data_IF_235958885759
#
_entry.id   IF_235958885759
#
_cell.length_a   1.000
_cell.length_b   1.000
_cell.length_c   1.000
_cell.angle_alpha   90.00
_cell.angle_beta   90.00
_cell.angle_gamma   90.00
#
_symmetry.space_group_name_H-M   'P 1'
#
loop_
_entity.id
_entity.type
_entity.pdbx_description
1 polymer ?
#
# COMPACT_ATOMS: atom_id res chain seq x y z
N UNK A 1 12.32 2.26 15.06
CA UNK A 1 11.20 1.11 15.36
C UNK A 1 10.23 1.01 14.23
N UNK A 2 9.22 2.18 13.91
CA UNK A 2 7.91 2.17 13.09
C UNK A 2 8.47 2.19 11.89
N UNK A 3 9.32 3.07 11.61
CA UNK A 3 9.28 3.68 9.88
C UNK A 3 10.27 2.48 9.82
N UNK A 4 11.24 2.61 10.22
CA UNK A 4 12.28 1.31 9.18
C UNK A 4 12.15 -0.17 10.09
N UNK A 5 10.86 -0.61 10.91
CA UNK A 5 10.14 -1.51 10.70
C UNK A 5 10.97 -3.14 10.45
N UNK A 6 11.52 -3.66 11.32
CA UNK A 6 11.98 -4.78 10.54
C UNK A 6 11.29 -6.04 10.71
N UNK A 7 11.65 -7.25 10.54
CA UNK A 7 10.91 -8.82 10.61
C UNK A 7 12.53 -9.08 10.70
N UNK A 8 12.01 -10.68 11.12
CA UNK A 8 12.96 -11.80 11.34
C UNK A 8 14.27 -11.92 10.11
N UNK A 9 14.08 -11.18 8.98
CA UNK A 9 14.66 -11.28 8.15
C UNK A 9 16.57 -11.05 7.95
N UNK A 10 16.47 -10.12 9.64
CA UNK A 10 17.90 -10.23 9.71
C UNK A 10 18.33 -11.54 9.69
N UNK A 11 18.09 -12.35 9.93
CA UNK A 11 18.36 -13.97 10.56
C UNK A 11 19.28 -14.50 8.95
N UNK A 12 18.10 -14.42 7.70
CA UNK A 12 18.32 -14.83 6.32
C UNK A 12 19.54 -14.08 6.42
N UNK A 13 19.99 -12.52 6.16
CA UNK A 13 20.60 -11.77 5.57
C UNK A 13 22.33 -12.27 6.04
N UNK A 14 22.06 -12.15 7.94
CA UNK A 14 23.22 -12.78 8.28
C UNK A 14 23.74 -14.58 7.43
N UNK A 15 22.93 -15.92 7.19
CA UNK A 15 23.42 -16.71 6.16
C UNK A 15 23.38 -16.16 4.99
N UNK A 16 23.35 -15.38 4.41
CA UNK A 16 23.28 -14.59 2.70
C UNK A 16 24.56 -13.89 2.87
N UNK A 17 25.33 -13.51 3.80
CA UNK A 17 27.05 -12.51 3.88
C UNK A 17 26.15 -10.76 3.90
N UNK A 18 24.67 -10.99 4.31
CA UNK A 18 24.00 -9.35 3.95
C UNK A 18 24.20 -8.74 2.10
N UNK A 19 24.19 -9.56 1.18
CA UNK A 19 24.25 -9.48 0.35
C UNK A 19 22.83 -8.42 -0.48
N UNK A 20 23.20 -7.49 -1.01
CA UNK A 20 21.99 -6.35 -1.30
C UNK A 20 21.30 -6.69 -2.41
N UNK A 21 20.60 -7.82 -2.96
CA UNK A 21 19.96 -8.66 -3.93
C UNK A 21 18.53 -8.55 -3.77
N UNK A 22 17.98 -8.61 -2.48
CA UNK A 22 16.36 -8.90 -2.43
C UNK A 22 15.72 -8.02 -0.59
N UNK A 23 14.64 -8.03 -0.77
CA UNK A 23 14.23 -7.28 0.28
C UNK A 23 13.91 -8.74 1.14
N UNK A 24 14.76 -7.83 2.51
CA UNK A 24 14.91 -8.99 4.08
C UNK A 24 13.94 -8.61 4.76
N UNK A 25 12.54 -7.36 4.26
CA UNK A 25 11.47 -7.58 4.90
C UNK A 25 10.18 -8.16 4.50
N UNK A 26 10.68 -8.41 3.20
CA UNK A 26 9.76 -9.23 2.69
C UNK A 26 10.09 -10.65 2.08
N UNK A 27 9.98 -12.16 2.38
CA UNK A 27 10.43 -13.14 1.88
C UNK A 27 9.72 -14.56 2.66
N UNK A 28 8.65 -14.13 1.29
CA UNK A 28 7.77 -15.39 0.93
C UNK A 28 7.72 -16.85 1.65
N UNK A 29 9.32 -17.34 0.74
CA UNK A 29 9.61 -19.03 1.18
C UNK A 29 9.89 -18.68 2.97
N UNK A 30 9.63 -17.88 3.17
CA UNK A 30 10.48 -17.81 5.33
C UNK A 30 9.18 -17.43 5.77
N UNK A 31 8.09 -17.17 4.76
CA UNK A 31 6.60 -16.71 6.02
C UNK A 31 6.84 -15.33 6.28
N UNK A 32 7.59 -14.26 5.75
CA UNK A 32 7.87 -12.70 5.98
C UNK A 32 6.85 -11.68 5.04
N UNK A 33 6.06 -12.13 5.83
CA UNK A 33 5.19 -10.73 4.67
C UNK A 33 4.41 -9.37 5.36
N UNK A 34 4.75 -9.09 6.29
CA UNK A 34 4.91 -8.04 7.30
C UNK A 34 5.74 -7.24 6.79
N UNK A 35 6.24 -6.40 5.50
CA UNK A 35 6.73 -5.79 4.81
C UNK A 35 7.76 -4.17 5.75
N UNK A 36 8.43 -3.69 5.44
CA UNK A 36 8.78 -2.69 5.77
C UNK A 36 7.59 -1.46 5.39
N UNK A 37 7.36 -0.50 6.37
CA UNK A 37 5.78 0.16 6.35
C UNK A 37 6.61 1.43 5.34
N UNK A 38 7.54 1.82 5.62
CA UNK A 38 8.16 3.31 5.09
C UNK A 38 8.10 2.27 3.22
N UNK A 39 8.76 1.62 3.10
CA UNK A 39 9.46 0.95 1.96
C UNK A 39 7.58 0.26 1.17
N UNK A 40 6.87 -0.06 1.71
CA UNK A 40 5.54 -0.94 1.33
C UNK A 40 4.61 -0.05 1.15
N UNK A 41 4.48 0.71 2.19
CA UNK A 41 3.21 1.67 2.23
C UNK A 41 4.00 3.14 1.69
N UNK A 42 4.26 3.98 2.65
CA UNK A 42 4.32 5.44 2.44
C UNK A 42 5.33 5.99 1.28
N UNK A 43 6.15 5.20 0.64
CA UNK A 43 7.15 5.77 -0.33
C UNK A 43 6.11 5.55 -2.08
N UNK A 44 5.44 4.02 -1.89
CA UNK A 44 4.43 4.33 -3.44
C UNK A 44 2.87 4.62 -2.99
N UNK A 45 2.84 4.78 -2.20
CA UNK A 45 1.07 4.91 -1.90
C UNK A 45 0.86 6.91 -1.41
N UNK A 46 0.75 7.82 -2.19
CA UNK A 46 0.23 9.19 -1.66
C UNK A 46 -0.26 9.15 -1.22
N UNK A 47 -2.24 8.83 -1.17
CA UNK A 47 -2.47 8.23 -0.20
C UNK A 47 -2.55 8.18 1.01
N UNK A 48 -2.52 6.75 1.53
CA UNK A 48 -1.80 6.34 2.74
C UNK A 48 -0.88 7.52 3.59
N UNK A 49 0.08 7.85 2.81
CA UNK A 49 1.27 9.11 3.20
C UNK A 49 0.54 9.83 4.15
N UNK A 50 -0.34 10.55 2.98
CA UNK A 50 -1.50 11.45 3.54
C UNK A 50 -2.38 11.57 4.60
N UNK A 51 -3.21 10.18 4.17
CA UNK A 51 -4.17 9.43 5.59
C UNK A 51 -3.51 9.65 6.45
N UNK A 52 -2.59 8.72 6.61
CA UNK A 52 -1.95 8.38 7.95
C UNK A 52 -1.28 9.29 9.13
N UNK A 53 -0.81 10.16 8.00
CA UNK A 53 -0.19 11.30 8.71
C UNK A 53 -1.10 12.69 9.35
N UNK A 54 -2.11 12.65 8.63
CA UNK A 54 -3.74 13.50 9.28
C UNK A 54 -4.17 12.18 10.29
N UNK A 55 -4.22 10.86 10.56
CA UNK A 55 -4.51 10.10 11.96
C UNK A 55 -3.71 10.53 12.55
N UNK A 56 -2.56 10.19 12.48
CA UNK A 56 -1.89 10.68 13.32
C UNK A 56 -1.47 12.43 14.30
N UNK A 57 -2.12 13.25 13.36
CA UNK A 57 -2.57 14.41 13.93
C UNK A 57 -3.87 14.21 15.18
N UNK A 58 -4.95 13.70 14.54
CA UNK A 58 -5.83 13.33 14.92
C UNK A 58 -5.55 12.92 16.11
N UNK A 59 -5.15 11.40 16.27
CA UNK A 59 -4.66 10.49 17.99
C UNK A 59 -4.01 11.48 18.38
N UNK A 60 -3.08 12.37 18.24
CA UNK A 60 -2.12 13.43 19.20
C UNK A 60 -3.57 14.45 19.74
N UNK A 61 -4.06 15.10 18.68
CA UNK A 61 -5.40 15.83 19.22
C UNK A 61 -6.35 15.02 20.43
N UNK A 62 -6.51 13.86 20.45
CA UNK A 62 -7.12 13.22 20.88
C UNK A 62 -6.66 12.69 22.66
N UNK A 63 -5.41 12.21 22.37
CA UNK A 63 -4.31 12.12 23.31
C UNK A 63 -4.15 13.30 24.38
N UNK A 64 -4.34 14.56 24.03
CA UNK A 64 -4.41 15.78 24.26
C UNK A 64 -5.68 15.81 25.02
N UNK A 65 -6.65 15.99 24.41
CA UNK A 65 -8.16 15.76 24.83
C UNK A 65 -8.38 14.79 26.31
N UNK A 66 -8.01 13.90 25.87
CA UNK A 66 -8.28 12.98 26.45
C UNK A 66 -7.79 13.06 28.49
N UNK A 67 -6.04 13.32 28.00
CA UNK A 67 -4.96 12.74 29.21
C UNK A 67 -4.17 14.03 29.72
N UNK A 68 -4.02 15.25 28.45
CA UNK A 68 -4.24 16.49 28.27
C UNK A 68 -4.77 17.99 28.36
N UNK A 69 -4.12 18.75 28.08
CA UNK A 69 -5.18 20.30 28.24
C UNK A 69 -5.81 20.69 27.32
N UNK A 70 -5.96 19.44 26.39
CA UNK A 70 -6.91 20.13 24.59
C UNK A 70 -8.10 20.02 25.71
N UNK A 71 -9.04 20.83 24.60
CA UNK A 71 -10.56 21.43 24.98
C UNK A 71 -11.19 20.87 23.42
N UNK A 72 -12.30 21.67 23.25
CA UNK A 72 -13.21 22.01 22.08
C UNK A 72 -12.75 22.16 21.14
N UNK A 73 -11.33 23.19 20.82
CA UNK A 73 -10.88 23.28 19.28
C UNK A 73 -9.92 22.52 18.98
N UNK A 74 -9.36 21.47 20.00
CA UNK A 74 -8.84 20.32 19.33
C UNK A 74 -9.93 19.15 18.81
N UNK A 75 -10.56 19.05 19.49
CA UNK A 75 -11.78 18.03 18.71
C UNK A 75 -12.36 18.64 17.86
N UNK A 76 -12.68 20.07 17.57
CA UNK A 76 -12.87 20.56 16.02
C UNK A 76 -11.83 20.21 14.87
N UNK A 77 -10.81 20.48 15.46
CA UNK A 77 -9.94 20.73 14.55
C UNK A 77 -9.66 18.92 13.79
N UNK A 78 -9.79 18.43 14.77
CA UNK A 78 -9.50 17.03 14.92
C UNK A 78 -10.83 16.16 13.97
N UNK A 79 -12.00 16.83 14.45
CA UNK A 79 -13.29 16.70 13.24
C UNK A 79 -13.17 16.54 11.94
N UNK A 80 -12.36 18.30 11.64
CA UNK A 80 -12.36 18.46 10.49
C UNK A 80 -11.58 17.35 9.50
N UNK A 81 -10.40 17.28 10.07
CA UNK A 81 -9.54 16.31 9.82
C UNK A 81 -9.85 15.16 9.67
N UNK A 82 -10.75 14.68 10.57
CA UNK A 82 -11.04 13.47 10.26
C UNK A 82 -12.21 13.27 9.13
N UNK A 83 -13.12 14.48 9.32
CA UNK A 83 -13.91 14.50 8.40
C UNK A 83 -13.49 14.43 6.51
N UNK A 84 -12.79 15.05 6.50
CA UNK A 84 -11.79 14.99 5.19
C UNK A 84 -11.24 13.75 4.90
N UNK A 85 -10.77 12.96 5.88
CA UNK A 85 -10.75 11.87 6.27
C UNK A 85 -10.72 10.47 4.52
N UNK A 86 -11.88 10.65 4.67
CA UNK A 86 -12.49 9.32 3.96
C UNK A 86 -11.85 9.28 2.48
N UNK A 87 -12.46 10.44 1.63
CA UNK A 87 -11.55 10.25 0.17
C UNK A 87 -9.94 10.36 0.15
N UNK A 88 -9.46 11.10 1.03
CA UNK A 88 -8.13 11.33 0.94
C UNK A 88 -7.18 9.29 1.15
N UNK A 89 -8.03 8.56 2.51
CA UNK A 89 -7.40 6.87 2.61
C UNK A 89 -8.57 6.89 3.81
N UNK A 90 -9.47 5.35 3.01
CA UNK A 90 -10.22 4.96 3.57
C UNK A 90 -9.80 4.32 5.03
N UNK A 91 -8.98 3.84 4.98
CA UNK A 91 -8.76 3.03 5.82
C UNK A 91 -8.25 3.89 7.43
N UNK A 92 -7.57 4.72 7.01
CA UNK A 92 -7.05 6.23 7.92
C UNK A 92 -8.97 6.37 8.86
N UNK A 93 -9.52 6.55 7.54
CA UNK A 93 -11.11 7.44 8.39
C UNK A 93 -10.89 6.69 9.32
N UNK A 94 -10.88 4.99 8.76
CA UNK A 94 -11.83 3.68 10.09
C UNK A 94 -10.87 3.74 11.13
N UNK A 95 -9.46 3.73 11.26
CA UNK A 95 -8.79 3.89 12.36
C UNK A 95 -8.73 5.50 12.95
N UNK A 96 -9.47 6.42 12.75
CA UNK A 96 -9.73 7.75 13.24
C UNK A 96 -10.87 7.02 14.23
N UNK A 97 -11.97 6.49 13.49
CA UNK A 97 -13.11 6.53 14.09
C UNK A 97 -13.47 5.17 15.17
N UNK A 98 -12.72 3.80 14.59
CA UNK A 98 -12.06 2.93 15.77
C UNK A 98 -11.50 3.75 17.60
N UNK A 99 -10.86 4.23 16.71
CA UNK A 99 -10.03 4.85 18.18
C UNK A 99 -10.54 5.78 19.40
N UNK A 100 -11.31 6.72 18.35
CA UNK A 100 -12.22 7.70 18.80
C UNK A 100 -13.32 6.90 19.62
N UNK A 101 -14.04 5.73 18.85
CA UNK A 101 -15.05 4.88 19.36
C UNK A 101 -14.23 4.00 21.36
N UNK A 102 -13.35 3.73 20.86
CA UNK A 102 -12.84 3.14 22.22
C UNK A 102 -12.34 4.45 23.41
N UNK A 103 -12.04 5.37 22.59
CA UNK A 103 -11.39 6.22 24.05
C UNK A 103 -12.90 7.24 24.36
N UNK A 104 -14.19 7.75 23.26
CA UNK A 104 -15.42 7.81 23.78
C UNK A 104 -15.79 6.76 25.20
N UNK A 105 -15.97 5.39 24.92
CA UNK A 105 -16.19 4.72 25.49
C UNK A 105 -15.40 4.65 27.05
N UNK A 106 -14.01 5.00 26.65
CA UNK A 106 -13.47 5.12 28.24
C UNK A 106 -14.32 6.08 28.91
N UNK A 107 -13.98 7.56 28.45
CA UNK A 107 -13.99 8.90 28.60
C UNK A 107 -15.48 9.74 27.86
N UNK A 108 -16.80 9.29 28.05
CA UNK A 108 -17.86 9.87 27.51
C UNK A 108 -17.97 11.57 28.20
N UNK A 109 -17.92 12.11 27.50
CA UNK A 109 -17.98 13.37 27.67
C UNK A 109 -19.19 14.37 26.08
N UNK A 110 -19.45 15.46 26.90
CA UNK A 110 -20.16 16.10 25.70
C UNK A 110 -19.84 16.65 24.98
N UNK A 111 -18.33 16.89 25.18
CA UNK A 111 -17.21 17.77 24.45
C UNK A 111 -17.23 17.03 23.09
N UNK A 112 -17.17 15.82 22.94
CA UNK A 112 -17.24 14.65 22.08
C UNK A 112 -17.90 15.56 20.82
N UNK A 113 -18.98 15.55 20.46
CA UNK A 113 -19.70 16.95 19.96
C UNK A 113 -18.76 17.57 18.61
N UNK A 114 -17.83 18.40 19.22
CA UNK A 114 -17.33 19.01 18.92
C UNK A 114 -16.05 18.66 17.72
N UNK A 115 -15.41 17.02 18.15
CA UNK A 115 -15.36 16.23 17.01
C UNK A 115 -16.17 15.85 15.94
N UNK A 116 -17.57 15.53 16.50
CA UNK A 116 -18.34 14.16 15.45
C UNK A 116 -19.43 15.25 14.44
N UNK A 117 -19.40 16.42 15.02
CA UNK A 117 -20.25 17.26 13.93
C UNK A 117 -19.22 17.61 12.89
N UNK A 118 -18.05 18.40 12.93
CA UNK A 118 -17.73 18.82 11.52
C UNK A 118 -16.67 17.11 10.98
N UNK A 119 -16.88 15.91 11.77
CA UNK A 119 -16.57 14.73 11.31
C UNK A 119 -17.62 14.34 10.21
N UNK A 120 -18.70 14.39 10.95
CA UNK A 120 -20.03 13.68 9.61
C UNK A 120 -20.32 14.75 9.10
N UNK A 121 -20.64 15.98 9.31
CA UNK A 121 -20.72 16.73 8.20
C UNK A 121 -20.05 16.97 6.66
N UNK A 122 -18.65 16.57 7.03
CA UNK A 122 -17.76 16.75 5.60
C UNK A 122 -17.41 15.34 5.41
N UNK A 123 -17.31 13.95 6.50
CA UNK A 123 -17.31 12.71 6.06
C UNK A 123 -18.44 11.94 5.50
N UNK A 124 -19.62 12.51 6.15
CA UNK A 124 -20.44 11.45 5.44
C UNK A 124 -21.00 11.59 4.14
N UNK A 125 -21.02 12.64 3.04
CA UNK A 125 -21.48 12.71 1.75
C UNK A 125 -20.12 12.00 1.18
N UNK A 126 -18.74 11.76 1.66
CA UNK A 126 -17.96 10.99 1.07
C UNK A 126 -18.18 9.86 1.10
N UNK A 127 -18.44 8.98 2.09
CA UNK A 127 -18.59 7.51 2.20
C UNK A 127 -19.98 7.31 2.05
N UNK A 128 -20.69 8.00 1.89
CA UNK A 128 -22.35 7.68 0.87
C UNK A 128 -21.91 7.46 -0.63
N UNK A 129 -20.71 8.51 -1.17
CA UNK A 129 -20.48 8.60 -2.68
C UNK A 129 -19.37 7.09 -2.51
N UNK A 130 -19.11 6.67 -1.71
CA UNK A 130 -18.17 5.57 -1.85
C UNK A 130 -18.70 4.21 -1.84
N UNK A 131 -19.85 4.34 -0.68
CA UNK A 131 -20.66 3.05 -0.59
C UNK A 131 -21.38 3.07 -1.92
N UNK A 132 -21.47 3.70 -2.78
CA UNK A 132 -21.99 4.07 -3.77
C UNK A 132 -21.24 3.00 -5.08
N UNK A 133 -20.06 3.46 -4.91
CA UNK A 133 -18.54 2.67 -6.01
C UNK A 133 -18.35 1.37 -5.18
N UNK A 134 -18.26 0.91 -3.80
CA UNK A 134 -18.53 -0.51 -4.02
C UNK A 134 -18.86 -1.63 -4.31
N UNK A 135 -17.54 -2.48 -4.69
CA UNK A 135 -17.79 -3.63 -5.47
C UNK A 135 -18.35 -4.48 -4.69
N UNK A 136 -19.33 -5.41 -4.64
CA UNK A 136 -19.15 -6.79 -4.08
C UNK A 136 -18.80 -7.67 -3.86
N UNK A 137 -17.76 -8.53 -2.94
CA UNK A 137 -17.00 -10.01 -2.83
C UNK A 137 -15.86 -9.75 -2.66
N UNK A 138 -15.05 -8.37 -2.70
CA UNK A 138 -13.88 -8.52 -2.42
C UNK A 138 -13.94 -8.58 -0.50
N UNK A 139 -14.74 -7.45 0.20
CA UNK A 139 -15.00 -7.60 1.41
C UNK A 139 -15.56 -8.71 2.08
N UNK A 140 -14.83 -9.39 3.29
CA UNK A 140 -15.47 -10.39 4.12
C UNK A 140 -14.70 -10.54 5.16
N UNK A 141 -15.29 -11.77 5.70
CA UNK A 141 -14.71 -12.48 6.63
C UNK A 141 -13.10 -13.62 6.15
N UNK A 142 -12.20 -12.99 6.71
CA UNK A 142 -10.90 -13.72 6.13
C UNK A 142 -9.96 -14.07 7.34
N UNK A 143 -9.91 -15.03 7.48
CA UNK A 143 -8.75 -15.13 9.71
C UNK A 143 -7.74 -16.00 8.72
N UNK A 144 -6.59 -14.95 9.69
CA UNK A 144 -5.61 -15.09 9.54
C UNK A 144 -4.31 -14.59 8.81
N UNK A 145 -5.48 -12.88 8.44
CA UNK A 145 -4.65 -11.83 7.55
C UNK A 145 -4.34 -12.05 6.19
N UNK A 146 -3.14 -13.63 5.59
CA UNK A 146 -3.02 -14.11 4.24
C UNK A 146 -3.66 -15.53 4.02
N UNK A 147 -3.71 -15.74 3.16
CA UNK A 147 -4.38 -16.85 2.58
C UNK A 147 -3.38 -18.10 2.78
N UNK A 148 -1.97 -17.61 2.99
CA UNK A 148 -0.95 -18.41 4.03
C UNK A 148 -1.17 -18.51 5.23
N UNK A 149 -1.93 -18.29 5.94
CA UNK A 149 -2.23 -18.67 7.33
C UNK A 149 -3.42 -19.28 7.33
N UNK A 150 -4.27 -19.71 5.98
CA UNK A 150 -5.53 -20.62 5.83
C UNK A 150 -5.45 -21.88 6.66
N UNK A 151 -5.53 -22.38 7.48
CA UNK A 151 -5.96 -23.78 8.29
C UNK A 151 -4.48 -24.13 9.07
N UNK A 152 -3.84 -23.04 9.38
CA UNK A 152 -2.30 -22.99 10.23
C UNK A 152 -3.34 -23.21 11.95
N UNK A 153 -2.55 -24.01 12.73
CA UNK A 153 -3.12 -24.17 14.21
C UNK A 153 -2.56 -22.52 14.63
N UNK A 154 -3.38 -22.22 15.88
CA UNK A 154 -2.59 -21.03 16.47
C UNK A 154 -1.45 -20.79 17.09
N UNK A 155 -0.53 -22.19 16.93
CA UNK A 155 0.59 -22.14 17.17
C UNK A 155 1.48 -21.21 16.20
N UNK A 156 1.17 -22.11 14.98
CA UNK A 156 1.86 -21.68 13.56
C UNK A 156 1.47 -20.20 13.31
N UNK A 157 0.35 -19.71 13.60
CA UNK A 157 0.01 -18.39 13.34
C UNK A 157 0.73 -17.07 14.24
N UNK A 158 0.69 -17.85 15.61
CA UNK A 158 1.46 -17.09 16.58
C UNK A 158 3.08 -17.11 16.54
N UNK A 159 3.67 -17.99 15.84
CA UNK A 159 5.07 -17.89 15.04
C UNK A 159 5.35 -17.26 13.93
N UNK A 160 4.19 -17.08 13.26
CA UNK A 160 4.14 -16.09 12.37
C UNK A 160 4.11 -14.81 12.01
N UNK A 161 3.39 -14.36 13.74
CA UNK A 161 3.75 -13.06 14.07
C UNK A 161 4.49 -12.87 14.69
N UNK A 162 5.41 -13.76 15.59
CA UNK A 162 6.72 -13.45 16.58
C UNK A 162 7.91 -13.79 15.12
N UNK A 163 7.74 -13.93 14.10
CA UNK A 163 8.60 -13.84 12.77
C UNK A 163 8.04 -12.71 12.09
N UNK A 164 7.41 -11.95 11.90
CA UNK A 164 6.82 -10.88 11.00
C UNK A 164 7.01 -9.59 11.59
N UNK A 165 6.71 -9.54 13.14
CA UNK A 165 6.31 -8.61 13.57
C UNK A 165 7.52 -8.22 15.09
N UNK A 166 8.07 -9.63 15.13
CA UNK A 166 9.57 -9.42 15.68
C UNK A 166 9.88 -9.10 16.90
N UNK A 167 11.31 -8.67 17.42
CA UNK A 167 11.29 -7.35 18.18
C UNK A 167 10.30 -6.57 18.46
N UNK A 168 9.93 -6.08 17.80
CA UNK A 168 9.31 -4.42 18.22
C UNK A 168 7.51 -5.48 18.66
N UNK A 169 7.36 -6.50 18.58
CA UNK A 169 5.98 -6.91 19.47
C UNK A 169 6.64 -7.58 20.69
N UNK A 170 7.68 -8.23 20.41
CA UNK A 170 7.97 -8.66 22.04
C UNK A 170 8.51 -7.58 23.18
N UNK A 171 9.13 -6.71 22.40
CA UNK A 171 9.30 -5.28 23.26
C UNK A 171 7.91 -4.37 23.64
N UNK A 172 7.26 -4.31 22.54
CA UNK A 172 6.21 -3.74 22.84
C UNK A 172 5.11 -4.28 23.70
N UNK A 173 4.80 -6.04 23.63
CA UNK A 173 3.75 -6.72 25.22
C UNK A 173 4.70 -6.01 26.15
N UNK A 174 6.38 -6.24 26.36
CA UNK A 174 6.92 -6.09 27.35
C UNK A 174 7.07 -4.92 27.96
N UNK A 175 7.10 -3.57 26.89
CA UNK A 175 6.53 -2.43 27.58
C UNK A 175 5.24 -1.84 27.68
N UNK A 176 4.19 -2.64 27.54
CA UNK A 176 3.05 -2.49 28.21
C UNK A 176 3.04 -2.36 29.47
N UNK A 177 3.71 -3.23 29.93
CA UNK A 177 3.87 -3.72 31.83
C UNK A 177 4.77 -2.53 32.23
N UNK A 178 5.47 -1.49 31.66
CA UNK A 178 6.31 -0.58 32.34
C UNK A 178 5.54 0.86 31.48
N UNK A 179 4.34 0.81 30.24
CA UNK A 179 3.81 2.37 30.10
C UNK A 179 3.01 2.79 31.25
N UNK A 180 3.18 3.90 31.45
CA UNK A 180 1.98 4.82 32.51
C UNK A 180 0.59 4.49 32.04
N UNK A 181 -0.28 4.74 32.87
CA UNK A 181 -1.49 4.27 32.87
C UNK A 181 -2.67 5.26 31.86
N UNK A 182 -2.20 6.41 31.36
CA UNK A 182 -2.69 6.83 30.45
C UNK A 182 -2.29 6.30 28.76
N UNK A 183 -0.85 6.14 28.78
CA UNK A 183 0.00 5.36 27.93
C UNK A 183 -1.06 3.88 26.91
N UNK A 184 -1.11 3.92 28.64
CA UNK A 184 -1.98 1.70 28.69
C UNK A 184 -3.23 2.07 27.72
N UNK A 185 -3.85 3.10 28.30
CA UNK A 185 -5.38 3.77 28.02
C UNK A 185 -5.73 3.98 26.72
N UNK A 186 -4.36 5.03 26.35
CA UNK A 186 -4.23 4.99 24.74
C UNK A 186 -4.30 4.88 23.98
N UNK A 187 -3.44 3.12 24.42
CA UNK A 187 -2.99 2.41 22.96
C UNK A 187 -4.16 1.84 23.07
N UNK A 188 -4.38 1.16 23.77
CA UNK A 188 -5.95 0.09 23.98
C UNK A 188 -6.65 -0.30 22.85
N UNK A 189 -7.55 1.19 22.15
CA UNK A 189 -8.60 0.74 21.51
C UNK A 189 -7.56 0.77 20.04
N UNK A 190 -6.07 0.55 19.89
CA UNK A 190 -5.07 0.41 18.84
C UNK A 190 -5.60 -1.66 18.32
N UNK A 191 -5.35 -2.15 19.55
CA UNK A 191 -5.27 -3.76 19.72
C UNK A 191 -6.33 -3.96 18.52
N UNK A 192 -7.33 -3.79 18.82
CA UNK A 192 -8.61 -3.68 17.45
C UNK A 192 -8.29 -4.01 16.16
N UNK A 193 -6.81 -3.27 15.85
CA UNK A 193 -6.98 -3.23 14.41
C UNK A 193 -5.85 -4.60 14.30
N UNK A 194 -5.36 -4.97 14.83
CA UNK A 194 -4.86 -6.59 15.44
C UNK A 194 -6.06 -7.70 14.66
N UNK A 195 -7.17 -7.59 15.63
CA UNK A 195 -8.25 -8.55 15.44
C UNK A 195 -8.75 -8.45 14.20
N UNK A 196 -9.31 -6.99 13.93
CA UNK A 196 -10.01 -6.36 12.58
C UNK A 196 -8.52 -6.89 11.46
N UNK A 197 -7.60 -6.98 11.28
CA UNK A 197 -7.15 -6.97 10.13
C UNK A 197 -6.30 -8.77 10.10
N UNK A 198 -6.81 -9.14 11.00
CA UNK A 198 -6.30 -10.78 11.01
C UNK A 198 -7.91 -11.56 10.84
N UNK A 199 -9.07 -10.83 10.60
CA UNK A 199 -10.14 -11.13 11.07
C UNK A 199 -11.43 -11.11 9.69
N UNK A 200 -10.92 -9.89 9.33
CA UNK A 200 -11.60 -9.22 7.90
C UNK A 200 -10.92 -8.40 6.88
N UNK A 201 -11.26 -9.06 5.63
CA UNK A 201 -10.36 -8.19 4.08
C UNK A 201 -11.34 -7.49 3.74
N UNK A 202 -10.33 -6.19 3.89
CA UNK A 202 -10.83 -5.10 2.92
C UNK A 202 -10.96 -4.83 1.40
N UNK A 203 -9.95 -5.43 0.55
CA UNK A 203 -9.68 -5.26 -0.36
C UNK A 203 -9.57 -6.58 -1.16
N UNK A 204 -9.42 -6.76 -2.39
CA UNK A 204 -9.44 -7.84 -3.43
C UNK A 204 -7.88 -8.56 -3.14
N UNK A 205 -6.75 -8.01 -2.81
CA UNK A 205 -5.83 -8.32 -2.04
C UNK A 205 -5.83 -8.56 -0.58
N UNK A 206 -5.51 -9.77 0.23
CA UNK A 206 -5.63 -10.06 1.74
C UNK A 206 -3.95 -9.50 1.92
N UNK A 207 -3.43 -8.97 1.24
CA UNK A 207 -2.12 -8.42 1.96
C UNK A 207 -2.32 -6.77 2.38
N UNK A 208 -3.24 -6.36 1.54
CA UNK A 208 -3.70 -4.99 1.85
C UNK A 208 -4.13 -4.50 3.35
N UNK A 209 -4.33 -5.61 3.79
CA UNK A 209 -4.94 -5.41 5.49
C UNK A 209 -3.61 -4.53 6.21
N UNK A 210 -2.36 -4.62 6.05
CA UNK A 210 -1.37 -3.98 6.14
C UNK A 210 -1.21 -2.60 6.65
N UNK A 211 -2.30 -1.97 5.83
CA UNK A 211 -2.69 -0.42 6.16
C UNK A 211 -3.38 -0.48 7.61
N UNK A 212 -4.43 -1.26 7.66
CA UNK A 212 -5.00 -1.22 8.92
C UNK A 212 -4.00 -1.94 9.63
N UNK A 213 -3.42 -3.07 10.08
CA UNK A 213 -2.45 -3.72 10.99
C UNK A 213 -1.35 -2.57 11.26
N UNK A 214 -1.06 -1.27 10.06
CA UNK A 214 0.17 -0.62 10.56
C UNK A 214 -0.67 0.55 11.62
N UNK A 215 -1.67 0.60 12.21
CA UNK A 215 -1.88 1.40 13.16
C UNK A 215 -1.72 0.47 14.55
N UNK A 216 -2.13 -0.85 14.69
CA UNK A 216 -1.73 -1.74 15.34
C UNK A 216 -0.24 -1.52 16.21
N UNK A 217 0.73 -1.73 14.82
CA UNK A 217 2.01 -1.83 14.64
C UNK A 217 2.48 -0.44 15.41
N UNK A 218 1.90 1.31 14.70
CA UNK A 218 2.18 1.99 15.77
C UNK A 218 2.20 2.03 17.20
N UNK A 219 1.05 1.88 17.80
CA UNK A 219 0.87 1.19 19.36
C UNK A 219 1.66 0.60 20.00
N UNK A 220 1.93 -0.72 19.30
CA UNK A 220 3.59 -1.65 19.56
C UNK A 220 4.94 -0.75 19.74
N UNK A 221 4.84 -0.36 18.67
CA UNK A 221 6.07 0.44 18.40
C UNK A 221 6.48 1.60 19.33
N UNK A 222 5.53 2.53 19.66
CA UNK A 222 5.37 3.20 20.55
C UNK A 222 5.53 2.47 22.26
N UNK A 223 5.19 1.22 22.19
CA UNK A 223 5.22 0.43 23.74
C UNK A 223 6.51 -0.25 23.92
N UNK A 224 7.27 -0.65 22.41
CA UNK A 224 8.61 -0.91 22.77
C UNK A 224 9.40 0.41 22.68
N UNK A 225 9.25 1.57 22.33
CA UNK A 225 9.92 2.65 22.27
C UNK A 225 9.97 2.90 24.71
N UNK A 226 9.07 2.58 25.16
CA UNK A 226 8.73 2.58 26.39
C UNK A 226 10.28 1.73 26.84
N UNK A 227 9.73 0.35 26.54
CA UNK A 227 10.86 -0.38 27.08
C UNK A 227 12.43 -0.26 26.86
N UNK A 228 12.68 0.22 25.49
CA UNK A 228 13.89 0.84 25.28
C UNK A 228 14.51 1.89 25.92
N UNK A 229 13.63 2.83 26.32
CA UNK A 229 13.87 4.37 26.92
C UNK A 229 14.29 3.81 28.46
N UNK A 230 13.16 2.81 29.45
CA UNK A 230 13.41 2.38 30.33
C UNK A 230 15.03 1.43 30.64
N UNK A 231 15.59 0.89 29.40
CA UNK A 231 16.62 0.33 29.54
C UNK A 231 17.76 1.12 29.70
N UNK A 232 17.60 2.23 28.20
CA UNK A 232 18.78 3.19 27.88
C UNK A 232 18.71 4.21 29.28
N UNK A 233 17.76 4.60 30.05
CA UNK A 233 17.41 5.34 31.19
C UNK A 233 18.16 4.48 32.92
N UNK A 234 18.72 3.48 32.59
CA UNK A 234 19.89 2.42 33.41
C UNK A 234 20.76 2.92 33.62
N UNK A 235 21.07 3.15 35.11
CA UNK A 235 22.80 3.37 35.22
C UNK A 235 23.55 2.29 34.84
N UNK A 236 23.37 1.55 34.60
CA UNK A 236 24.48 0.02 34.41
C UNK A 236 24.30 0.15 32.96
N UNK A 237 25.57 0.20 32.29
CA UNK A 237 26.18 0.37 31.15
C UNK A 237 25.96 -0.58 29.96
N UNK A 238 25.34 -2.22 30.86
CA UNK A 238 25.20 -3.40 30.07
C UNK A 238 23.88 -3.02 29.69
N UNK A 239 22.67 -2.52 30.54
CA UNK A 239 21.24 -2.29 30.16
C UNK A 239 21.23 -1.48 28.95
N UNK A 240 22.56 -0.61 29.09
CA UNK A 240 22.19 0.73 27.50
C UNK A 240 22.73 0.30 26.63
N UNK A 241 23.33 -1.09 26.71
CA UNK A 241 24.20 -2.05 25.41
C UNK A 241 22.93 -2.47 25.19
N UNK A 242 22.32 -3.52 25.59
CA UNK A 242 21.09 -4.35 25.27
C UNK A 242 19.80 -3.12 24.99
N UNK A 243 19.51 -2.56 25.19
CA UNK A 243 19.26 -1.35 24.82
C UNK A 243 19.24 -1.04 23.15
N UNK A 244 20.39 -0.71 23.49
CA UNK A 244 20.93 -0.32 21.63
C UNK A 244 20.51 -1.52 20.93
N UNK A 245 21.36 -2.64 21.07
CA UNK A 245 21.00 -3.88 20.59
C UNK A 245 20.07 -4.57 20.36
N UNK A 246 18.92 -4.46 21.39
CA UNK A 246 17.76 -4.40 20.99
C UNK A 246 16.59 -3.69 19.93
N UNK A 247 17.30 -2.32 19.82
CA UNK A 247 16.73 -0.96 18.98
C UNK A 247 16.72 -1.32 17.60
N UNK A 248 18.62 -1.65 17.98
CA UNK A 248 19.12 -1.94 15.96
C UNK A 248 18.69 -3.38 16.01
N UNK A 249 18.63 -4.15 16.18
CA UNK A 249 18.36 -5.34 15.86
C UNK A 249 16.29 -5.36 15.54
N UNK A 250 15.94 -4.56 16.10
CA UNK A 250 14.29 -4.71 15.73
C UNK A 250 13.74 -3.60 14.57
N UNK A 251 15.28 -3.26 13.67
CA UNK A 251 14.91 -2.31 12.75
C UNK A 251 16.19 -2.76 11.58
N UNK A 252 16.99 -3.58 11.85
CA UNK A 252 18.02 -4.56 10.66
C UNK A 252 17.63 -4.60 9.48
N UNK A 253 16.71 -5.37 9.67
CA UNK A 253 15.95 -6.20 8.30
C UNK A 253 15.17 -4.91 7.36
N UNK A 254 14.79 -3.94 8.11
CA UNK A 254 13.94 -2.90 7.46
C UNK A 254 15.30 -1.72 7.42
N UNK A 255 16.47 -1.66 7.27
CA UNK A 255 17.68 -0.94 7.10
C UNK A 255 18.20 -1.70 5.93
N UNK A 256 18.07 -2.42 6.24
CA UNK A 256 19.16 -3.57 5.16
C UNK A 256 17.88 -3.71 3.42
N UNK A 257 16.21 -3.44 3.42
CA UNK A 257 15.82 -3.22 2.70
C UNK A 257 15.69 -1.53 1.99
N UNK A 258 16.03 -0.66 2.73
CA UNK A 258 16.52 0.66 2.55
C UNK A 258 17.85 0.83 1.57
N UNK A 259 18.82 -0.44 2.51
CA UNK A 259 20.36 -0.28 1.75
C UNK A 259 20.25 -0.96 0.23
N UNK A 260 19.65 -2.16 0.19
CA UNK A 260 18.93 -2.86 -1.10
C UNK A 260 18.23 -1.72 -1.85
N UNK A 261 17.38 -0.93 -1.60
CA UNK A 261 16.83 -0.04 -2.55
C UNK A 261 17.89 1.28 -2.94
N UNK A 262 18.98 1.38 -1.90
CA UNK A 262 19.39 2.62 -2.70
C UNK A 262 20.74 2.29 -3.02
N UNK A 263 21.06 0.82 -2.84
CA UNK A 263 22.51 0.68 -3.42
C UNK A 263 22.62 -0.88 -3.64
N UNK A 264 21.57 -1.52 -3.73
CA UNK A 264 21.48 -2.95 -4.58
C UNK A 264 21.30 -2.94 -5.46
N UNK A 265 20.83 -4.39 -5.81
CA UNK A 265 19.84 -5.01 -6.87
C UNK A 265 18.87 -3.97 -7.81
N UNK A 266 17.76 -3.37 -6.78
CA UNK A 266 16.44 -2.03 -7.07
C UNK A 266 17.06 -1.41 -6.66
N UNK A 267 18.41 -0.75 -7.03
CA UNK A 267 18.70 1.04 -6.83
C UNK A 267 18.52 1.65 -8.38
N UNK A 268 18.75 0.65 -9.16
CA UNK A 268 18.50 0.87 -10.76
C UNK A 268 17.34 -0.05 -11.56
N UNK A 269 15.79 0.51 -11.13
CA UNK A 269 15.40 -0.13 -11.61
C UNK A 269 14.64 0.47 -13.11
N UNK A 270 14.83 0.38 -14.46
CA UNK A 270 14.07 0.94 -15.18
C UNK A 270 12.82 0.79 -15.54
N UNK A 271 12.16 1.48 -15.25
CA UNK A 271 10.65 1.69 -15.56
C UNK A 271 9.84 2.33 -17.34
N UNK A 272 10.86 3.07 -17.68
CA UNK A 272 10.88 3.37 -19.31
C UNK A 272 12.07 3.58 -19.68
N UNK A 273 12.15 3.12 -20.74
CA UNK A 273 13.69 2.72 -21.70
C UNK A 273 13.25 4.07 -22.66
N UNK A 274 14.78 4.42 -22.97
CA UNK A 274 14.33 5.24 -24.34
C UNK A 274 13.78 5.24 -25.82
N UNK A 275 13.57 4.03 -25.91
CA UNK A 275 12.42 3.86 -26.67
C UNK A 275 11.14 4.26 -26.58
N UNK A 276 10.73 4.19 -25.22
CA UNK A 276 9.19 4.46 -24.78
C UNK A 276 9.11 5.97 -24.91
N UNK A 277 10.56 6.73 -24.50
CA UNK A 277 10.55 8.42 -24.53
C UNK A 277 10.14 8.83 -26.00
N UNK A 278 11.05 8.01 -26.75
CA UNK A 278 10.66 8.07 -28.29
C UNK A 278 9.16 7.61 -28.92
N UNK A 279 8.33 6.67 -28.61
CA UNK A 279 7.26 6.68 -29.03
C UNK A 279 6.33 7.68 -28.83
N UNK A 280 6.78 7.56 -27.06
CA UNK A 280 5.54 8.63 -26.46
C UNK A 280 5.49 10.47 -27.39
N UNK A 281 6.70 10.89 -27.96
CA UNK A 281 7.21 12.17 -27.81
C UNK A 281 6.28 11.98 -29.18
N UNK A 282 6.82 11.23 -30.47
CA UNK A 282 6.04 10.54 -31.53
C UNK A 282 4.77 10.50 -31.38
N UNK A 283 3.67 9.79 -30.39
CA UNK A 283 2.62 9.91 -30.52
C UNK A 283 1.93 11.33 -30.57
N UNK A 284 2.76 12.36 -29.12
CA UNK A 284 2.51 13.41 -29.03
C UNK A 284 2.04 14.37 -30.12
N UNK A 285 3.25 14.41 -31.12
CA UNK A 285 3.71 15.07 -32.21
C UNK A 285 2.59 14.86 -33.76
N UNK A 286 2.59 13.49 -33.46
CA UNK A 286 1.80 12.66 -34.60
C UNK A 286 0.17 12.52 -34.33
N UNK A 287 -0.68 12.46 -33.36
CA UNK A 287 -1.72 12.28 -33.49
C UNK A 287 -2.55 13.09 -32.46
N UNK A 288 -3.92 13.38 -32.92
CA UNK A 288 -4.54 13.84 -32.08
C UNK A 288 -4.76 13.71 -30.77
N UNK A 289 -5.08 14.56 -29.50
CA UNK A 289 -4.96 14.62 -28.14
C UNK A 289 -6.07 13.35 -28.19
N UNK A 290 -6.86 13.35 -28.67
CA UNK A 290 -8.19 12.54 -28.13
C UNK A 290 -8.31 11.06 -28.78
N UNK A 291 -6.89 10.76 -29.83
CA UNK A 291 -6.64 9.41 -29.94
C UNK A 291 -6.35 8.11 -29.32
N UNK A 292 -7.15 7.06 -29.94
CA UNK A 292 -7.12 5.47 -29.37
C UNK A 292 -5.93 4.93 -29.40
N UNK A 293 -5.21 4.36 -28.81
CA UNK A 293 -4.40 3.25 -29.12
C UNK A 293 -5.02 1.78 -28.51
N UNK A 294 -4.65 1.28 -28.85
CA UNK A 294 -4.57 -0.85 -28.72
C UNK A 294 -3.37 -0.96 -28.12
N UNK A 295 -2.99 -0.84 -26.60
CA UNK A 295 -1.45 -1.82 -26.34
C UNK A 295 -1.59 -2.85 -25.53
N UNK A 296 -0.74 -3.34 -25.15
CA UNK A 296 -0.75 -4.48 -24.38
C UNK A 296 -1.49 -4.08 -22.76
N UNK A 297 -1.47 -5.79 -22.01
CA UNK A 297 -1.57 -5.43 -20.75
C UNK A 297 -0.71 -4.82 -20.00
N UNK A 298 -0.28 -4.05 -19.76
CA UNK A 298 0.78 -3.29 -19.21
C UNK A 298 0.43 -2.25 -17.97
N UNK A 299 0.90 -2.57 -16.66
CA UNK A 299 0.68 -1.11 -15.77
C UNK A 299 1.93 0.10 -16.45
N UNK A 300 2.58 -0.25 -17.32
CA UNK A 300 4.06 0.76 -18.28
C UNK A 300 3.82 1.16 -18.97
N UNK A 301 2.24 1.04 -19.67
CA UNK A 301 2.72 1.64 -21.05
C UNK A 301 2.82 2.86 -21.48
N UNK A 302 3.80 3.59 -21.99
CA UNK A 302 4.37 4.80 -22.76
C UNK A 302 3.21 5.95 -23.43
N UNK A 303 2.23 5.11 -24.18
CA UNK A 303 1.21 5.42 -24.84
C UNK A 303 0.36 6.25 -23.77
N UNK A 304 -0.16 5.94 -22.75
CA UNK A 304 -1.18 6.18 -22.24
C UNK A 304 -0.49 7.34 -21.07
N UNK A 305 0.69 6.46 -20.67
CA UNK A 305 1.58 6.57 -19.44
C UNK A 305 2.87 8.02 -19.80
N UNK A 306 3.11 8.44 -20.87
CA UNK A 306 4.09 9.50 -21.33
C UNK A 306 3.70 10.52 -22.43
N UNK A 307 2.43 9.87 -23.28
CA UNK A 307 2.11 10.31 -24.06
C UNK A 307 0.29 11.22 -23.80
N UNK A 308 -0.11 10.85 -22.77
CA UNK A 308 -1.35 11.14 -22.55
C UNK A 308 -2.22 10.99 -23.28
N UNK A 309 -2.48 9.95 -24.16
CA UNK A 309 -3.25 9.31 -25.30
C UNK A 309 -4.13 8.26 -24.07
N UNK A 310 -5.26 8.20 -25.15
CA UNK A 310 -6.01 6.90 -24.45
C UNK A 310 -5.75 5.92 -25.26
N UNK A 311 -5.92 4.67 -24.25
CA UNK A 311 -6.03 3.04 -24.53
C UNK A 311 -7.34 2.18 -24.30
N UNK A 312 -7.34 1.59 -25.16
CA UNK A 312 -8.66 0.80 -25.69
C UNK A 312 -9.02 -0.19 -24.10
N UNK A 313 -8.10 -0.41 -23.48
CA UNK A 313 -7.90 -1.27 -22.19
C UNK A 313 -6.17 -1.03 -21.28
N UNK A 314 -6.52 -0.54 -19.85
CA UNK A 314 -5.47 -0.65 -19.33
C UNK A 314 -5.11 -1.79 -18.30
N UNK A 315 -3.72 -2.20 -17.36
CA UNK A 315 -3.58 -3.05 -17.12
C UNK A 315 -4.72 -4.10 -15.84
N UNK A 316 -4.53 -5.54 -16.53
CA UNK A 316 -5.95 -5.69 -16.10
C UNK A 316 -6.25 -6.08 -14.50
N UNK A 317 -4.90 -6.10 -13.94
CA UNK A 317 -4.79 -5.82 -12.75
C UNK A 317 -5.61 -5.10 -11.88
N UNK A 318 -5.21 -3.76 -12.34
CA UNK A 318 -5.97 -2.49 -12.07
C UNK A 318 -7.86 -2.43 -12.21
N UNK A 319 -7.99 -3.18 -13.30
CA UNK A 319 -9.07 -3.29 -13.78
C UNK A 319 -9.78 -4.33 -12.71
N UNK A 320 -9.18 -5.34 -12.22
CA UNK A 320 -9.57 -6.60 -11.45
C UNK A 320 -9.76 -5.93 -10.10
N UNK A 321 -8.95 -5.26 -9.75
CA UNK A 321 -8.88 -4.57 -8.10
C UNK A 321 -10.65 -3.38 -7.89
N UNK A 322 -10.24 -3.02 -9.38
CA UNK A 322 -11.38 -1.59 -9.05
C UNK A 322 -12.91 -2.71 -9.53
N UNK A 323 -12.89 -4.08 -9.81
CA UNK A 323 -14.13 -4.98 -10.17
C UNK A 323 -14.62 -4.33 -11.17
N UNK A 324 -14.03 -3.68 -12.40
CA UNK A 324 -14.47 -3.26 -13.59
C UNK A 324 -15.01 -4.84 -14.52
N UNK A 325 -15.66 -4.72 -15.64
CA UNK A 325 -16.36 -5.77 -16.34
C UNK A 325 -15.56 -5.73 -17.28
N UNK A 326 -13.76 -6.19 -17.49
CA UNK A 326 -13.20 -6.31 -18.80
C UNK A 326 -12.85 -7.33 -19.37
N UNK A 327 -12.97 -8.37 -18.77
CA UNK A 327 -12.83 -9.71 -19.97
C UNK A 327 -12.61 -10.09 -21.19
N UNK A 328 -14.18 -9.17 -21.57
CA UNK A 328 -14.86 -9.38 -23.55
C UNK A 328 -14.00 -8.69 -23.70
N UNK A 329 -13.72 -6.95 -23.16
CA UNK A 329 -12.84 -6.38 -23.95
C UNK A 329 -10.76 -6.96 -23.71
N UNK A 330 -10.30 -7.85 -22.97
CA UNK A 330 -9.17 -8.43 -22.82
C UNK A 330 -9.14 -9.17 -23.76
N UNK A 331 -10.44 -9.77 -24.13
CA UNK A 331 -10.65 -11.54 -25.17
C UNK A 331 -10.21 -10.24 -26.69
N UNK A 332 -11.38 -9.30 -27.11
CA UNK A 332 -10.73 -8.41 -28.06
C UNK A 332 -9.73 -8.05 -28.69
N UNK A 333 -9.22 -7.35 -27.44
CA UNK A 333 -7.80 -6.86 -27.30
C UNK A 333 -6.45 -7.83 -27.99
N UNK A 334 -6.66 -9.14 -27.27
CA UNK A 334 -6.02 -10.59 -27.57
C UNK A 334 -6.39 -10.90 -29.29
N UNK A 335 -7.35 -11.30 -29.19
CA UNK A 335 -8.24 -11.62 -30.36
C UNK A 335 -7.12 -10.51 -32.05
N UNK A 336 -7.30 -9.45 -31.52
CA UNK A 336 -7.15 -8.05 -32.33
C UNK A 336 -5.18 -8.14 -32.96
N UNK A 337 -4.49 -8.50 -31.62
CA UNK A 337 -3.21 -9.07 -31.88
C UNK A 337 -2.51 -10.24 -32.50
N UNK A 338 -3.64 -10.88 -32.52
CA UNK A 338 -3.23 -12.52 -33.30
C UNK A 338 -3.63 -12.32 -34.46
N UNK A 339 -5.01 -11.35 -35.25
CA UNK A 339 -5.47 -11.03 -36.77
C UNK A 339 -5.78 -9.78 -36.84
N UNK A 340 -4.82 -9.29 -37.19
CA UNK A 340 -4.66 -7.56 -37.06
C UNK A 340 -5.50 -7.53 -38.33
N UNK A 341 -6.35 -6.22 -38.12
CA UNK A 341 -7.40 -5.45 -39.67
C UNK A 341 -7.25 -4.10 -39.50
N UNK A 342 -7.45 -3.11 -40.26
CA UNK A 342 -8.29 -2.16 -40.08
C UNK A 342 -9.69 -2.45 -39.93
N UNK A 343 -10.53 -3.28 -39.94
CA UNK A 343 -12.19 -3.46 -38.98
C UNK A 343 -12.07 -3.79 -37.88
N UNK A 344 -11.34 -5.01 -37.38
CA UNK A 344 -10.96 -5.07 -36.32
C UNK A 344 -10.19 -3.85 -35.37
N UNK A 345 -9.81 -2.99 -35.75
CA UNK A 345 -8.71 -1.91 -35.31
C UNK A 345 -10.12 -0.73 -35.02
N UNK A 346 -10.51 -0.79 -35.78
CA UNK A 346 -11.85 0.17 -35.89
C UNK A 346 -13.10 0.07 -34.80
N UNK A 347 -13.36 -1.72 -34.63
CA UNK A 347 -14.13 -2.17 -33.78
C UNK A 347 -13.73 -2.22 -32.92
N UNK A 348 -12.96 -2.01 -31.94
CA UNK A 348 -12.46 -1.41 -31.20
C UNK A 348 -12.29 -0.16 -30.46
N UNK A 349 -12.82 0.64 -31.79
CA UNK A 349 -12.56 1.78 -31.42
C UNK A 349 -11.30 2.71 -31.38
N UNK A 350 -10.44 2.13 -32.03
CA UNK A 350 -9.01 2.29 -31.59
C UNK A 350 -8.72 3.46 -33.06
N UNK A 351 -7.32 4.26 -33.11
CA UNK A 351 -7.08 4.48 -34.61
C UNK A 351 -5.71 4.22 -34.86
N UNK A 352 -4.57 4.06 -33.59
CA UNK A 352 -3.24 3.24 -33.83
C UNK A 352 -3.36 1.98 -33.09
N UNK A 353 -2.51 1.17 -33.37
CA UNK A 353 -1.89 0.04 -32.91
C UNK A 353 0.12 -0.23 -32.42
N UNK A 354 0.12 -0.32 -31.07
CA UNK A 354 1.27 -0.44 -30.86
C UNK A 354 1.96 -1.81 -30.88
N UNK A 355 2.62 -2.08 -31.43
CA UNK A 355 3.86 -3.05 -31.21
C UNK A 355 4.99 -3.15 -30.74
N UNK A 356 5.43 -3.52 -29.26
CA UNK A 356 6.66 -3.28 -28.81
C UNK A 356 7.25 -4.52 -28.19
N UNK A 357 8.06 -4.26 -27.12
CA UNK A 357 9.08 -5.72 -26.32
C UNK A 357 7.17 -5.71 -25.46
N UNK A 358 6.97 -5.03 -24.87
CA UNK A 358 5.96 -5.14 -23.97
C UNK A 358 4.47 -5.86 -24.78
N UNK A 359 4.51 -6.01 -25.58
CA UNK A 359 3.08 -6.78 -26.48
C UNK A 359 3.65 -7.94 -27.05
N UNK A 360 4.45 -8.50 -26.88
CA UNK A 360 4.76 -9.55 -27.08
C UNK A 360 4.26 -10.29 -26.31
N UNK A 361 3.61 -10.34 -25.36
CA UNK A 361 3.02 -11.01 -24.47
C UNK A 361 1.78 -11.33 -25.01
N UNK A 362 1.22 -10.26 -25.57
CA UNK A 362 -0.23 -10.77 -26.72
C UNK A 362 0.62 -11.33 -27.66
N UNK A 363 1.26 -11.97 -28.33
CA UNK A 363 1.75 -13.03 -29.38
C UNK A 363 1.51 -12.40 -30.48
N UNK A 364 1.84 -10.82 -30.81
CA UNK A 364 1.13 -10.14 -32.24
C UNK A 364 1.59 -10.99 -33.32
N UNK A 365 0.60 -11.13 -34.43
CA UNK A 365 0.92 -11.61 -35.29
C UNK A 365 2.03 -10.44 -36.89
N UNK A 366 2.84 -10.46 -36.34
CA UNK A 366 3.77 -8.91 -36.85
C UNK A 366 3.37 -9.53 -38.60
N UNK A 367 3.82 -10.13 -39.06
CA UNK A 367 3.88 -10.48 -40.34
C UNK A 367 2.03 -9.92 -40.91
N UNK A 368 0.90 -10.11 -40.23
CA UNK A 368 0.03 -9.34 -40.22
C UNK A 368 -0.02 -8.15 -40.47
N UNK A 369 0.32 -7.56 -39.69
CA UNK A 369 0.55 -6.18 -38.66
C UNK A 369 1.00 -5.46 -40.16
N UNK A 370 2.62 -5.85 -40.60
CA UNK A 370 2.97 -5.50 -41.70
C UNK A 370 2.49 -5.56 -43.35
N UNK A 371 1.56 -6.66 -43.57
CA UNK A 371 1.09 -6.84 -44.58
C UNK A 371 -0.44 -6.06 -44.73
N UNK A 372 -1.25 -5.79 -43.79
CA UNK A 372 -2.33 -5.31 -44.12
C UNK A 372 -2.89 -4.18 -43.32
N UNK A 373 -1.66 -3.24 -42.22
CA UNK A 373 -2.10 -2.30 -41.74
C UNK A 373 -0.97 -1.26 -42.57
N UNK A 374 -1.07 -0.21 -42.12
CA UNK A 374 -0.12 1.47 -42.36
C UNK A 374 0.67 1.64 -41.26
N UNK A 375 2.27 1.16 -41.65
CA UNK A 375 3.14 1.21 -40.52
C UNK A 375 3.07 2.90 -40.59
N UNK A 376 3.03 3.44 -39.19
CA UNK A 376 2.63 5.36 -39.09
C UNK A 376 4.45 5.32 -38.74
N UNK A 377 4.76 4.67 -37.65
CA UNK A 377 6.20 4.69 -37.01
C UNK A 377 7.22 3.37 -37.35
N UNK A 378 7.98 3.54 -36.85
CA UNK A 378 8.89 2.12 -36.32
C UNK A 378 10.49 2.83 -35.86
N UNK A 379 10.93 2.29 -34.55
CA UNK A 379 11.69 2.78 -34.16
C UNK A 379 12.46 1.75 -33.17
N UNK A 380 13.45 1.12 -33.32
CA UNK A 380 14.28 0.18 -32.20
C UNK A 380 13.49 -1.02 -31.57
N UNK A 381 12.75 -1.84 -32.49
CA UNK A 381 11.89 -2.83 -31.98
C UNK A 381 10.22 -2.32 -31.98
N UNK A 382 10.05 -0.83 -31.56
CA UNK A 382 8.68 -0.54 -31.45
C UNK A 382 8.31 -0.13 -32.68
N UNK A 383 6.22 -0.50 -32.98
CA UNK A 383 6.12 -0.21 -34.08
C UNK A 383 4.61 0.57 -34.11
N UNK A 384 4.04 1.43 -34.43
CA UNK A 384 2.70 2.09 -34.76
C UNK A 384 2.28 1.38 -36.13
N UNK A 385 0.72 1.01 -35.96
CA UNK A 385 0.10 0.62 -36.99
C UNK A 385 -0.99 1.84 -37.05
N UNK A 386 -1.43 1.69 -38.03
CA UNK A 386 -3.00 2.59 -38.56
C UNK A 386 -3.49 2.20 -39.57
N UNK A 387 -4.73 2.28 -39.87
CA UNK A 387 -5.48 2.83 -40.67
C UNK A 387 -5.51 3.69 -41.41
#
# INVERSE_FOLDING_TARGET
MFFANGNAGIIHATGNGFALDQDYSHLEDAGLSFMNLTYALFIPQRSILLGFATACCVFFLFYDFVFGKGGKKELFLAGVLAGLSPMAHAHSALAIGLVFAGLFAYKPRREWLWFLLPAAVLGLPQLWWMLGQAQSGFSGVHIGWLNVNEGKSALDFAVFWLRNGWLVLALGALGWFYAKPEAKKFALPFAAFFVIGNTLRFQAWDWDNIKVLSYWFLASACLAGVLIDRLWSAKRNELKALAAFLALAAIASGLLTFAWMAFGSNARYEVYTAQDFKIAEWAKSNTSANAVFVTADSPQDPVSSLAGRKIVMGFTGWLWSHGLAYSERADRVKAFYLDPSCAALRALGAQYALVSPREKSMTPATQAFDSRMRKAYESGGYAVYSC
#
